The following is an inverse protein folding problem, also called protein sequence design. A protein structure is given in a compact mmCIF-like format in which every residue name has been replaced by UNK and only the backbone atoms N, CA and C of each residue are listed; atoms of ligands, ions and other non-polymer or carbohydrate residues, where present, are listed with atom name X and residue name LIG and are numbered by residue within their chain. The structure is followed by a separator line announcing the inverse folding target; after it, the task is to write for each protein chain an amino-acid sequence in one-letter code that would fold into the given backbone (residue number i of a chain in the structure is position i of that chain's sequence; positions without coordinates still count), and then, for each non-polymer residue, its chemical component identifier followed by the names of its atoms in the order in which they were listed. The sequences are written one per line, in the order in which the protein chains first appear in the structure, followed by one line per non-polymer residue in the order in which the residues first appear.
data_IF_709735223743
#
_entry.id   IF_709735223743
#
_cell.length_a   1.000
_cell.length_b   1.000
_cell.length_c   1.000
_cell.angle_alpha   90.00
_cell.angle_beta   90.00
_cell.angle_gamma   90.00
#
_symmetry.space_group_name_H-M   'P 1'
#
loop_
_entity.id
_entity.type
_entity.pdbx_description
1 polymer ?
#
# COMPACT_ATOMS: atom_id res chain seq x y z
N UNK A 1 5.62 6.61 17.15
CA UNK A 1 4.59 5.41 16.73
C UNK A 1 3.07 6.01 15.90
N UNK A 2 3.21 5.84 14.90
CA UNK A 2 1.73 6.59 14.10
C UNK A 2 0.14 6.08 14.91
N UNK A 3 -0.94 7.38 14.53
CA UNK A 3 -1.63 7.11 15.23
C UNK A 3 -2.39 6.12 14.17
N UNK A 4 -3.57 5.20 14.74
CA UNK A 4 -4.69 4.20 13.45
C UNK A 4 -5.26 4.93 12.91
N UNK A 5 -4.71 5.96 12.19
CA UNK A 5 -5.90 6.87 11.43
C UNK A 5 -7.06 6.42 10.47
N UNK A 6 -6.25 4.81 9.70
CA UNK A 6 -7.20 4.00 9.04
C UNK A 6 -7.95 3.87 9.65
N UNK A 7 -8.26 3.12 11.00
CA UNK A 7 -9.44 3.12 11.62
C UNK A 7 -10.15 3.66 12.62
N UNK A 8 -9.63 5.55 12.63
CA UNK A 8 -10.28 6.37 13.15
C UNK A 8 -11.31 6.75 12.14
N UNK A 9 -10.87 6.97 10.97
CA UNK A 9 -11.90 7.11 9.86
C UNK A 9 -12.82 6.33 9.74
N UNK A 10 -14.25 6.34 9.74
CA UNK A 10 -15.48 5.39 9.27
C UNK A 10 -15.90 5.72 7.53
N UNK A 11 -16.14 4.90 7.08
CA UNK A 11 -17.10 4.82 6.01
C UNK A 11 -15.85 4.96 4.43
N UNK A 12 -16.24 6.07 3.73
CA UNK A 12 -15.49 5.82 2.49
C UNK A 12 -14.13 6.51 2.66
N UNK A 13 -13.77 7.33 3.14
CA UNK A 13 -13.03 8.08 3.47
C UNK A 13 -11.37 7.48 4.67
N UNK A 14 -12.20 6.49 5.26
CA UNK A 14 -11.24 5.11 6.08
C UNK A 14 -10.93 4.64 5.11
N UNK A 15 -11.73 3.84 3.78
CA UNK A 15 -11.14 3.16 2.94
C UNK A 15 -10.21 3.74 2.01
N UNK A 16 -9.97 4.94 1.93
CA UNK A 16 -9.19 5.46 0.69
C UNK A 16 -8.27 5.87 1.50
N UNK A 17 -7.97 6.29 2.57
CA UNK A 17 -6.77 6.03 3.55
C UNK A 17 -5.97 4.91 3.71
N UNK A 18 -7.25 3.25 4.04
CA UNK A 18 -6.39 2.17 4.26
C UNK A 18 -5.80 1.97 2.42
N UNK A 19 -6.30 1.88 1.47
CA UNK A 19 -5.29 2.14 0.12
C UNK A 19 -4.56 2.95 0.02
N UNK A 20 -4.31 3.84 0.15
CA UNK A 20 -3.54 4.43 0.14
C UNK A 20 -1.94 4.15 1.27
N UNK A 21 -2.25 3.95 1.95
CA UNK A 21 -1.08 3.09 3.38
C UNK A 21 -0.73 1.71 2.44
N UNK A 22 -1.54 0.88 2.11
CA UNK A 22 -1.41 -0.28 1.67
C UNK A 22 -0.42 -0.42 0.24
N UNK A 23 -0.82 0.87 -0.72
CA UNK A 23 -0.81 1.16 -2.17
C UNK A 23 1.06 1.71 -1.37
N UNK A 24 1.38 2.49 -0.48
CA UNK A 24 2.97 2.81 -0.28
C UNK A 24 3.16 1.68 0.70
N UNK A 25 3.05 1.22 0.96
CA UNK A 25 3.83 -0.21 1.74
C UNK A 25 4.09 -1.33 0.43
N UNK A 26 3.09 -1.72 -0.21
CA UNK A 26 3.82 -2.27 -1.67
C UNK A 26 4.89 -1.57 -2.54
N UNK A 27 4.76 -0.37 -2.41
CA UNK A 27 5.81 0.05 -3.18
C UNK A 27 7.34 0.09 -2.55
N UNK A 28 7.23 0.42 -1.41
CA UNK A 28 8.41 0.35 -0.08
C UNK A 28 9.18 -1.34 -0.45
N UNK A 29 7.86 -2.25 -0.58
CA UNK A 29 7.89 -3.92 -0.44
C UNK A 29 9.17 -3.95 -1.72
N UNK A 30 8.21 -3.03 -3.46
CA UNK A 30 8.94 -3.23 -4.62
C UNK A 30 10.22 -2.99 -4.86
N UNK A 31 10.57 -1.55 -3.95
CA UNK A 31 11.85 -1.35 -3.49
C UNK A 31 12.99 -1.69 -3.28
N UNK A 32 12.26 -2.25 -2.33
CA UNK A 32 12.82 -3.29 -1.38
C UNK A 32 13.43 -4.76 -1.61
N UNK A 33 13.01 -5.21 -2.85
CA UNK A 33 13.13 -6.02 -3.64
C UNK A 33 14.18 -6.20 -4.31
N UNK A 34 14.40 -4.57 -5.20
CA UNK A 34 15.40 -4.50 -6.65
C UNK A 34 16.60 -4.05 -5.37
N UNK A 35 16.82 -3.94 -4.00
CA UNK A 35 17.73 -3.53 -3.07
C UNK A 35 17.63 -2.09 -3.42
N UNK A 36 17.12 -1.05 -3.60
CA UNK A 36 16.74 0.31 -4.01
C UNK A 36 17.31 0.87 -5.24
N UNK A 37 17.81 -0.42 -6.73
CA UNK A 37 18.00 -0.04 -7.98
C UNK A 37 16.75 0.13 -8.93
N UNK A 38 15.98 1.51 -8.05
CA UNK A 38 15.30 2.18 -8.87
C UNK A 38 15.42 2.83 -10.27
N UNK A 39 16.34 3.38 -10.27
CA UNK A 39 17.36 3.87 -11.74
C UNK A 39 17.42 2.65 -12.68
N UNK A 40 17.82 1.87 -12.57
CA UNK A 40 17.61 0.60 -13.44
C UNK A 40 16.78 -0.24 -13.91
N UNK A 41 15.61 -0.58 -12.53
CA UNK A 41 14.49 -0.81 -12.26
C UNK A 41 13.46 -0.51 -11.83
N UNK A 42 12.78 0.45 -12.71
CA UNK A 42 11.55 0.88 -12.56
C UNK A 42 10.19 -0.10 -11.79
N UNK A 43 10.49 0.21 -10.70
CA UNK A 43 9.03 -0.45 -9.82
C UNK A 43 7.45 -0.10 -10.55
N UNK A 44 6.99 -0.78 -10.98
CA UNK A 44 5.89 -0.89 -11.84
C UNK A 44 4.81 -1.80 -10.74
N UNK A 45 3.52 -1.24 -10.54
CA UNK A 45 2.10 -1.88 -10.11
C UNK A 45 1.33 -2.61 -10.75
N UNK A 46 1.49 -3.86 -11.03
CA UNK A 46 1.01 -5.01 -11.84
C UNK A 46 -0.16 -5.17 -11.02
N UNK A 47 -1.49 -5.30 -12.49
CA UNK A 47 -2.68 -5.62 -11.59
C UNK A 47 -2.74 -6.72 -10.83
N UNK A 48 -1.73 -7.81 -10.35
CA UNK A 48 -1.68 -8.60 -9.18
C UNK A 48 -1.27 -7.83 -7.54
N UNK A 49 -0.24 -6.65 -8.24
CA UNK A 49 -0.10 -6.37 -6.87
C UNK A 49 -1.56 -5.19 -6.86
N UNK A 50 -2.55 -4.54 -7.48
CA UNK A 50 -3.41 -4.27 -6.73
C UNK A 50 -4.54 -5.04 -6.09
N UNK A 51 -4.53 -5.99 -6.33
CA UNK A 51 -5.66 -7.16 -5.71
C UNK A 51 -4.63 -7.30 -3.82
N UNK A 52 -3.51 -7.64 -4.11
CA UNK A 52 -2.79 -7.72 -3.28
C UNK A 52 -3.22 -6.34 -2.13
N UNK A 53 -3.33 -5.00 -2.66
CA UNK A 53 -3.75 -3.83 -2.21
C UNK A 53 -4.93 -3.86 -1.63
N UNK A 54 -5.89 -4.33 -2.46
CA UNK A 54 -7.27 -4.19 -1.93
C UNK A 54 -7.55 -4.54 -1.09
N UNK A 55 -6.91 -5.90 -1.49
CA UNK A 55 -7.58 -7.56 -0.24
C UNK A 55 -6.60 -6.87 1.42
N UNK A 56 -5.31 -5.82 1.65
CA UNK A 56 -5.33 -5.61 2.46
C UNK A 56 -5.60 -4.23 2.99
N UNK A 57 -6.42 -3.64 2.49
CA UNK A 57 -7.36 -2.55 2.86
C UNK A 57 -8.01 -2.69 3.21
N UNK A 58 -9.20 -3.92 2.88
CA UNK A 58 -10.05 -4.47 3.26
C UNK A 58 -10.16 -5.33 4.53
N UNK A 59 -9.36 -6.09 4.53
CA UNK A 59 -9.28 -7.23 5.43
C UNK A 59 -8.11 -7.22 6.61
N UNK A 60 -7.06 -6.39 6.86
CA UNK A 60 -5.84 -6.46 7.38
C UNK A 60 -5.62 -5.34 8.34
N UNK A 61 -6.91 -3.69 8.54
CA UNK A 61 -6.73 -3.04 9.54
C UNK A 61 -8.52 -3.14 10.07
#
# INVERSE_FOLDING_TARGET
AGKPLGRILTGRIGFEMRMIIAGGERIIHKISAVNGDIFRHRPTLKMADWIVIFLKAFFRI
#
